data_IF_530367781116
#
_entry.id   IF_530367781116
#
_cell.length_a   1.000
_cell.length_b   1.000
_cell.length_c   1.000
_cell.angle_alpha   90.00
_cell.angle_beta   90.00
_cell.angle_gamma   90.00
#
_symmetry.space_group_name_H-M   'P 1'
#
loop_
_entity.id
_entity.type
_entity.pdbx_description
1 polymer ?
#
# COMPACT_ATOMS: atom_id res chain seq x y z
N UNK A 1 -8.50 16.64 18.78
CA UNK A 1 -8.10 15.71 18.54
C UNK A 1 -7.44 15.65 16.74
N UNK A 2 -6.60 14.90 17.11
CA UNK A 2 -5.64 14.77 15.49
C UNK A 2 -5.03 13.71 15.26
N UNK A 3 -5.60 12.54 14.18
CA UNK A 3 -5.02 11.39 13.54
C UNK A 3 -3.74 11.94 13.40
N UNK A 4 -2.41 10.98 13.31
CA UNK A 4 -1.18 11.28 13.12
C UNK A 4 -0.63 10.01 12.09
N UNK A 5 -0.66 9.26 12.39
CA UNK A 5 0.35 7.95 11.51
C UNK A 5 -1.06 6.61 12.23
N UNK A 6 -0.98 5.57 11.07
CA UNK A 6 -1.04 4.52 11.42
C UNK A 6 0.18 3.32 11.76
N UNK A 7 0.45 2.47 13.09
CA UNK A 7 1.98 2.07 13.15
C UNK A 7 1.87 0.69 13.42
N UNK A 8 2.39 -0.04 13.16
CA UNK A 8 2.70 -1.26 12.52
C UNK A 8 3.84 -2.22 13.40
N UNK A 9 3.11 -3.18 14.41
CA UNK A 9 4.08 -3.79 15.71
C UNK A 9 5.42 -4.71 14.53
N UNK A 10 6.32 -4.37 14.51
CA UNK A 10 7.24 -5.52 14.11
C UNK A 10 8.37 -5.86 14.60
N UNK A 11 9.07 -6.59 14.57
CA UNK A 11 10.68 -7.93 15.26
C UNK A 11 11.66 -6.97 15.37
N UNK A 12 12.13 -6.36 14.25
CA UNK A 12 13.49 -6.14 14.01
C UNK A 12 12.92 -4.66 13.21
N UNK A 13 13.55 -3.66 13.38
CA UNK A 13 13.09 -2.12 12.79
C UNK A 13 13.98 -2.50 11.66
N UNK A 14 15.38 -2.72 11.52
CA UNK A 14 16.31 -2.88 10.58
C UNK A 14 15.62 -2.97 9.17
N UNK A 15 15.30 -5.18 9.95
CA UNK A 15 14.46 -5.58 8.72
C UNK A 15 13.62 -4.85 7.80
N UNK A 16 12.56 -4.78 8.73
CA UNK A 16 11.04 -3.47 8.09
C UNK A 16 11.68 -2.35 7.33
N UNK A 17 12.46 -1.64 8.19
CA UNK A 17 13.57 -0.11 7.27
C UNK A 17 13.97 -0.97 5.80
N UNK A 18 14.48 -2.15 5.99
CA UNK A 18 14.98 -2.64 4.44
C UNK A 18 14.13 -2.69 3.24
N UNK A 19 12.74 -3.69 4.19
CA UNK A 19 11.95 -3.98 2.99
C UNK A 19 11.15 -2.63 2.85
N UNK A 20 10.72 -1.60 3.73
CA UNK A 20 9.68 -0.59 3.08
C UNK A 20 10.62 0.10 1.92
N UNK A 21 12.01 0.16 2.78
CA UNK A 21 12.97 1.19 1.63
C UNK A 21 13.05 0.91 0.64
N UNK A 22 13.46 -0.45 0.39
CA UNK A 22 13.87 -1.49 -1.06
C UNK A 22 12.89 -1.36 -1.70
N UNK A 23 11.46 -2.42 -1.45
CA UNK A 23 10.71 -3.10 -2.44
C UNK A 23 9.86 -1.51 -2.61
N UNK A 24 9.47 -0.77 -1.35
CA UNK A 24 8.22 0.18 -1.41
C UNK A 24 8.76 1.43 -1.98
N UNK A 25 10.35 1.51 -2.17
CA UNK A 25 10.82 3.00 -1.66
C UNK A 25 10.05 3.80 -1.48
N UNK A 26 9.87 3.72 0.01
CA UNK A 26 9.69 4.48 1.11
C UNK A 26 10.43 5.33 1.73
N UNK A 27 10.39 6.64 1.84
CA UNK A 27 11.51 7.35 2.64
C UNK A 27 11.29 7.56 4.18
N UNK A 28 12.21 7.38 4.86
CA UNK A 28 12.32 8.07 6.37
C UNK A 28 12.00 9.35 6.62
N UNK A 29 11.00 9.67 6.89
CA UNK A 29 10.69 10.83 7.83
C UNK A 29 10.92 11.26 8.87
N UNK A 30 10.90 10.65 9.63
CA UNK A 30 11.71 10.58 11.12
C UNK A 30 12.33 9.02 12.06
N UNK A 31 12.99 9.38 12.23
CA UNK A 31 13.99 7.78 13.00
C UNK A 31 14.10 7.93 14.20
N UNK A 32 13.36 7.50 15.14
CA UNK A 32 13.83 7.65 16.75
C UNK A 32 14.72 6.02 17.09
N UNK A 33 15.28 5.05 16.86
CA UNK A 33 15.34 3.97 16.98
C UNK A 33 14.24 2.74 16.86
N UNK A 34 13.54 2.85 17.58
CA UNK A 34 12.89 1.70 18.27
C UNK A 34 11.31 2.14 17.25
N UNK A 35 11.17 3.67 17.29
CA UNK A 35 10.21 3.66 16.30
C UNK A 35 11.00 4.55 14.76
N UNK A 36 9.77 4.09 13.86
CA UNK A 36 10.33 4.59 12.46
C UNK A 36 9.14 5.15 11.73
N UNK A 37 9.31 6.52 11.54
CA UNK A 37 8.11 6.90 10.33
C UNK A 37 8.52 7.13 8.72
N UNK A 38 7.59 6.28 8.30
CA UNK A 38 7.90 6.73 6.60
C UNK A 38 6.95 8.19 6.36
N UNK A 39 7.29 8.32 5.23
CA UNK A 39 7.13 9.59 4.31
C UNK A 39 5.69 8.74 3.57
N UNK A 40 4.34 9.25 3.91
CA UNK A 40 3.61 8.49 3.53
C UNK A 40 2.60 8.37 4.52
N UNK A 41 2.74 7.84 5.60
CA UNK A 41 1.42 8.35 6.35
C UNK A 41 1.74 6.71 7.62
N UNK A 42 2.55 5.55 7.57
CA UNK A 42 2.46 5.02 8.29
C UNK A 42 3.72 4.37 9.33
N UNK A 43 3.86 4.10 10.44
CA UNK A 43 5.46 3.94 11.27
C UNK A 43 5.35 2.86 11.78
N UNK A 44 6.42 2.24 11.85
CA UNK A 44 6.63 0.58 12.27
C UNK A 44 7.30 1.01 13.71
N UNK A 45 7.47 -0.35 14.50
CA UNK A 45 7.78 -0.13 16.27
C UNK A 45 8.06 -1.65 16.43
N UNK A 46 9.39 -1.50 16.81
CA UNK A 46 9.44 -2.75 17.86
C UNK A 46 9.26 -2.63 19.18
N UNK A 47 9.13 -3.59 19.98
CA UNK A 47 8.62 -4.12 21.54
C UNK A 47 7.21 -3.48 21.65
N UNK A 48 6.59 -3.51 20.88
CA UNK A 48 5.03 -2.64 20.87
C UNK A 48 4.23 -3.23 21.79
N UNK A 49 4.44 -4.13 22.17
CA UNK A 49 3.95 -4.78 23.62
C UNK A 49 4.11 -3.64 24.68
N UNK A 50 5.06 -3.52 25.00
CA UNK A 50 5.48 -2.59 25.87
C UNK A 50 4.75 -0.59 25.74
N UNK A 51 5.15 -0.60 24.48
CA UNK A 51 4.71 0.72 23.59
C UNK A 51 3.10 0.77 24.06
N UNK A 52 2.76 -0.22 24.14
CA UNK A 52 0.92 -0.14 24.01
C UNK A 52 0.68 -0.15 25.83
N UNK A 53 1.58 -1.13 26.42
CA UNK A 53 1.41 -2.10 27.75
C UNK A 53 0.37 -2.75 27.64
N UNK A 54 0.60 -3.65 26.27
CA UNK A 54 -0.48 -4.76 27.13
C UNK A 54 0.70 -6.12 26.89
N UNK A 55 -0.23 -7.47 27.16
CA UNK A 55 0.24 -8.39 27.50
C UNK A 55 1.49 -9.18 26.02
N UNK A 56 2.74 -9.08 25.80
CA UNK A 56 3.17 -9.64 24.80
C UNK A 56 3.05 -11.11 24.44
N UNK A 57 2.32 -11.96 24.78
CA UNK A 57 1.72 -13.14 24.37
C UNK A 57 0.24 -13.04 23.33
N UNK A 58 -0.09 -11.75 23.68
CA UNK A 58 -1.10 -11.50 23.17
C UNK A 58 -1.09 -11.01 21.65
N UNK A 59 0.17 -10.54 21.36
CA UNK A 59 0.41 -10.22 19.72
C UNK A 59 0.47 -11.43 18.83
N UNK A 60 -0.28 -11.20 18.05
CA UNK A 60 -0.74 -12.06 16.82
C UNK A 60 -0.19 -11.37 15.29
N UNK A 61 0.40 -12.27 14.49
CA UNK A 61 0.87 -12.44 13.88
C UNK A 61 0.06 -12.46 12.69
N UNK A 62 -0.28 -12.40 11.47
CA UNK A 62 -0.99 -12.87 10.53
C UNK A 62 -2.57 -12.67 11.02
N UNK A 63 -2.78 -11.77 11.60
CA UNK A 63 -4.69 -11.58 11.89
C UNK A 63 -5.32 -11.61 11.10
N UNK A 64 -5.28 -10.68 9.68
CA UNK A 64 -5.60 -10.57 8.00
C UNK A 64 -6.87 -9.97 8.69
N UNK A 65 -6.67 -8.62 9.51
CA UNK A 65 -7.89 -8.08 9.74
C UNK A 65 -7.36 -5.79 9.75
N UNK A 66 -6.48 -6.34 9.12
CA UNK A 66 -6.31 -4.78 8.21
C UNK A 66 -4.94 -5.15 7.23
N UNK A 67 -5.07 -3.78 6.32
CA UNK A 67 -4.12 -3.54 5.12
C UNK A 67 -3.46 -2.53 5.20
N UNK A 68 -1.90 -2.50 4.72
CA UNK A 68 -1.80 -0.95 4.19
C UNK A 68 -2.26 -1.15 2.64
N UNK A 69 -2.16 -0.01 2.08
CA UNK A 69 -2.86 0.14 0.88
C UNK A 69 -1.97 1.16 -0.22
N UNK A 70 -1.12 0.70 -0.89
CA UNK A 70 -0.59 1.50 -1.60
C UNK A 70 -0.81 1.24 -3.58
N UNK A 71 -1.04 2.45 -4.01
CA UNK A 71 -0.91 2.92 -5.70
C UNK A 71 0.46 3.20 -6.12
N UNK A 72 0.52 2.75 -7.56
CA UNK A 72 1.81 2.10 -8.26
C UNK A 72 1.34 2.49 -9.77
N UNK A 73 1.63 3.25 -9.94
CA UNK A 73 1.73 3.92 -11.64
C UNK A 73 1.83 2.81 -12.83
N UNK A 74 3.00 1.91 -12.15
CA UNK A 74 3.58 1.41 -13.62
C UNK A 74 3.08 -0.04 -12.71
N UNK A 75 2.04 -0.71 -12.42
CA UNK A 75 1.76 -2.64 -11.81
C UNK A 75 3.24 -3.56 -12.53
N UNK A 76 3.39 -3.51 -13.52
CA UNK A 76 3.83 -4.34 -14.12
C UNK A 76 5.17 -4.30 -14.25
N UNK A 77 5.77 -3.19 -13.96
CA UNK A 77 7.32 -3.21 -13.70
C UNK A 77 7.17 -3.27 -12.07
N UNK A 78 6.23 -2.86 -11.14
CA UNK A 78 5.96 -3.29 -9.92
C UNK A 78 6.22 -4.56 -9.45
N UNK A 79 5.23 -5.60 -10.31
CA UNK A 79 5.35 -6.81 -10.35
C UNK A 79 6.67 -7.83 -10.79
N UNK A 80 7.56 -7.05 -11.43
CA UNK A 80 8.63 -7.40 -12.39
C UNK A 80 9.66 -7.23 -10.68
N UNK A 81 9.62 -6.28 -10.40
CA UNK A 81 10.37 -6.03 -9.24
C UNK A 81 9.74 -7.11 -7.95
N UNK A 82 8.85 -7.16 -7.29
CA UNK A 82 8.31 -7.79 -6.54
C UNK A 82 8.72 -9.51 -6.85
N UNK A 83 8.71 -9.95 -7.99
CA UNK A 83 8.85 -11.46 -8.27
C UNK A 83 10.35 -11.81 -8.18
N UNK A 84 11.45 -10.52 -7.67
CA UNK A 84 12.64 -11.35 -7.60
C UNK A 84 12.86 -11.21 -6.09
N UNK A 85 12.06 -10.72 -5.37
CA UNK A 85 12.30 -11.01 -3.55
C UNK A 85 11.53 -12.57 -3.48
N UNK A 86 11.93 -13.40 -3.21
CA UNK A 86 12.02 -14.61 -3.29
C UNK A 86 11.27 -14.85 -1.32
N UNK A 87 11.48 -14.15 -0.46
CA UNK A 87 11.32 -14.26 0.56
C UNK A 87 10.05 -13.95 0.94
N UNK A 88 9.19 -12.65 0.03
CA UNK A 88 7.75 -11.99 -0.02
C UNK A 88 6.78 -13.26 -0.10
N UNK A 89 5.64 -13.53 1.01
CA UNK A 89 4.79 -14.12 1.03
C UNK A 89 4.00 -13.58 0.23
N UNK A 90 3.15 -13.67 -0.30
CA UNK A 90 1.87 -13.41 -1.49
C UNK A 90 0.31 -13.70 -0.06
N UNK A 91 -0.30 -13.23 -0.79
CA UNK A 91 -1.50 -13.82 0.66
C UNK A 91 -2.50 -14.38 -0.55
N UNK A 92 -2.85 -13.96 -1.94
CA UNK A 92 -2.84 -14.02 -3.42
C UNK A 92 -2.22 -13.95 -4.11
N UNK A 93 -2.18 -14.52 -5.32
CA UNK A 93 -1.46 -14.01 -6.70
C UNK A 93 -2.53 -12.55 -7.40
N UNK A 94 -1.78 -11.67 -8.11
CA UNK A 94 -2.22 -10.84 -8.83
C UNK A 94 -3.29 -11.24 -9.37
N UNK A 95 -4.82 -10.19 -9.12
CA UNK A 95 -5.90 -10.34 -9.60
C UNK A 95 -6.45 -9.16 -10.07
N UNK A 96 -7.54 -8.71 -10.71
CA UNK A 96 -8.31 -7.25 -11.28
C UNK A 96 -10.21 -7.78 -10.42
N UNK A 97 -10.31 -6.42 -10.06
CA UNK A 97 -11.65 -5.92 -9.89
C UNK A 97 -12.63 -5.76 -10.67
N UNK A 98 -13.43 -5.87 -10.40
CA UNK A 98 -15.01 -5.55 -11.08
C UNK A 98 -14.78 -3.92 -11.46
N UNK A 99 -14.13 -3.16 -10.88
CA UNK A 99 -13.88 -1.31 -10.89
C UNK A 99 -12.50 -1.48 -11.46
N UNK A 100 -12.08 -2.45 -12.08
CA UNK A 100 -10.87 -2.37 -13.38
C UNK A 100 -9.59 -2.13 -12.96
N UNK A 101 -9.15 -2.00 -11.55
CA UNK A 101 -8.35 -2.00 -10.77
C UNK A 101 -6.99 -3.76 -10.51
N UNK A 102 -6.02 -3.63 -10.89
CA UNK A 102 -5.29 -4.96 -10.71
C UNK A 102 -4.43 -4.81 -9.41
N UNK A 103 -4.78 -5.72 -8.55
CA UNK A 103 -4.02 -5.44 -7.36
C UNK A 103 -2.96 -6.63 -7.11
N UNK A 104 -2.28 -7.02 -6.13
CA UNK A 104 -1.16 -8.09 -5.55
C UNK A 104 -1.22 -7.68 -3.92
N UNK A 105 -1.80 -8.26 -3.36
CA UNK A 105 -1.47 -8.52 -1.77
C UNK A 105 -0.24 -9.47 -1.32
N UNK A 106 0.28 -9.11 -0.26
CA UNK A 106 1.89 -9.86 0.22
C UNK A 106 1.49 -9.36 1.67
N UNK A 107 2.28 -10.36 1.88
CA UNK A 107 2.83 -9.75 3.76
C UNK A 107 4.14 -9.06 3.77
N UNK A 108 4.45 -8.17 4.73
CA UNK A 108 5.87 -7.83 5.14
C UNK A 108 6.40 -9.03 6.11
N UNK A 109 7.57 -8.29 6.76
CA UNK A 109 8.44 -9.65 7.36
C UNK A 109 7.70 -9.98 8.76
N UNK A 110 6.28 -9.09 9.36
CA UNK A 110 6.22 -9.33 10.04
C UNK A 110 4.64 -9.89 10.09
N UNK A 111 4.01 -9.93 8.85
CA UNK A 111 2.35 -10.68 8.49
C UNK A 111 1.43 -9.33 8.20
N UNK A 112 1.85 -8.58 8.30
CA UNK A 112 1.08 -7.44 7.98
C UNK A 112 0.46 -7.30 6.62
N UNK A 113 -0.77 -7.24 6.10
CA UNK A 113 -1.20 -7.18 5.07
C UNK A 113 -0.64 -6.19 4.14
N UNK A 114 -0.05 -5.76 3.33
CA UNK A 114 0.06 -4.79 2.13
C UNK A 114 -0.68 -5.19 0.39
N UNK A 115 -1.61 -4.26 0.55
CA UNK A 115 -2.36 -4.30 -0.69
C UNK A 115 -1.44 -3.28 -2.07
N UNK A 116 -1.36 -3.50 -2.91
CA UNK A 116 -0.93 -2.95 -4.27
C UNK A 116 -1.26 -2.65 -5.01
N UNK A 117 -2.23 -1.91 -5.47
CA UNK A 117 -2.79 -1.72 -6.58
C UNK A 117 -2.18 -0.64 -8.00
N UNK A 118 -2.89 -0.96 -9.27
CA UNK A 118 -2.77 -0.08 -10.24
C UNK A 118 -3.09 1.59 -9.87
N UNK A 119 -2.51 2.44 -10.02
CA UNK A 119 -2.90 3.88 -9.81
C UNK A 119 -4.33 4.08 -10.28
N UNK A 120 -5.26 4.70 -9.78
CA UNK A 120 -6.82 4.56 -10.27
C UNK A 120 -6.94 5.69 -11.24
N UNK A 121 -6.04 6.83 -10.87
CA UNK A 121 -5.86 7.90 -11.75
C UNK A 121 -5.75 7.38 -13.09
N UNK A 122 -3.89 6.40 -13.41
CA UNK A 122 -3.53 5.71 -14.68
C UNK A 122 -4.73 4.98 -15.20
N UNK A 123 -5.58 4.32 -14.46
CA UNK A 123 -6.84 3.42 -14.95
C UNK A 123 -7.65 4.48 -15.54
N UNK A 124 -7.82 5.63 -15.16
CA UNK A 124 -9.11 6.49 -15.16
C UNK A 124 -8.60 7.34 -16.45
N UNK A 125 -7.17 7.53 -16.74
CA UNK A 125 -6.62 8.25 -17.78
C UNK A 125 -6.50 7.39 -19.17
N UNK A 126 -6.46 5.48 -18.66
CA UNK A 126 -6.50 4.91 -20.11
C UNK A 126 -7.79 4.91 -20.68
N UNK A 127 -9.27 4.97 -19.55
CA UNK A 127 -10.33 4.94 -19.94
C UNK A 127 -10.96 5.92 -20.80
N UNK A 128 -10.38 7.27 -20.61
CA UNK A 128 -10.62 8.52 -21.50
C UNK A 128 -9.64 8.75 -22.58
N UNK A 129 -8.32 7.63 -22.70
CA UNK A 129 -7.55 7.66 -23.58
C UNK A 129 -8.17 6.44 -24.72
N UNK A 130 -9.00 6.02 -24.21
CA UNK A 130 -9.80 4.85 -25.39
C UNK A 130 -11.48 5.49 -25.85
N UNK A 131 -11.38 6.54 -25.22
CA UNK A 131 -12.37 7.63 -25.72
C UNK A 131 -14.05 7.71 -24.85
N UNK A 132 -13.87 6.69 -24.15
CA UNK A 132 -15.29 7.00 -22.39
C UNK A 132 -15.48 8.48 -22.16
N UNK A 133 -16.18 8.61 -22.15
CA UNK A 133 -17.16 9.84 -21.82
C UNK A 133 -16.68 10.15 -19.86
N UNK A 134 -15.94 10.89 -19.39
CA UNK A 134 -15.84 11.11 -17.67
C UNK A 134 -17.04 10.17 -16.86
N UNK A 135 -18.16 10.70 -17.51
CA UNK A 135 -19.47 9.99 -16.87
C UNK A 135 -19.78 7.69 -16.84
N UNK A 136 -19.18 7.62 -18.13
CA UNK A 136 -18.83 6.25 -18.48
C UNK A 136 -17.61 5.93 -17.86
N UNK A 137 -16.59 6.51 -17.99
CA UNK A 137 -15.03 5.72 -16.67
C UNK A 137 -15.63 5.79 -15.15
N UNK A 138 -16.22 6.79 -14.92
CA UNK A 138 -16.82 6.82 -13.52
C UNK A 138 -17.30 5.64 -13.35
N UNK A 139 -18.67 5.50 -13.99
CA UNK A 139 -19.18 4.13 -13.33
C UNK A 139 -18.47 2.96 -13.99
N UNK A 140 -17.77 2.53 -14.72
CA UNK A 140 -16.75 1.98 -15.23
C UNK A 140 -15.65 1.53 -13.92
N UNK A 141 -14.95 2.76 -13.56
CA UNK A 141 -14.02 2.24 -12.57
C UNK A 141 -14.18 2.59 -10.66
N UNK A 142 -15.83 2.94 -10.63
CA UNK A 142 -17.07 2.79 -9.75
C UNK A 142 -15.65 4.62 -8.59
N UNK A 143 -15.79 4.82 -9.33
CA UNK A 143 -15.04 5.96 -8.64
C UNK A 143 -15.99 7.78 -9.00
N UNK A 144 -15.90 8.58 -7.89
CA UNK A 144 -16.88 10.15 -8.06
C UNK A 144 -16.17 10.23 -9.21
N UNK A 145 -17.47 11.02 -10.05
CA UNK A 145 -17.09 11.51 -11.63
C UNK A 145 -16.26 13.25 -11.59
N UNK A 146 -16.02 13.28 -10.34
CA UNK A 146 -15.06 14.27 -10.02
C UNK A 146 -13.44 14.28 -9.41
N UNK A 147 -13.50 12.79 -9.60
CA UNK A 147 -12.03 12.24 -9.44
C UNK A 147 -11.81 12.29 -11.22
N UNK A 148 -12.48 11.59 -12.04
CA UNK A 148 -12.68 11.38 -13.07
C UNK A 148 -12.16 12.47 -13.80
N UNK A 149 -13.46 13.49 -13.48
CA UNK A 149 -12.85 15.27 -14.29
C UNK A 149 -11.30 15.23 -13.95
N UNK A 150 -10.65 15.47 -12.84
CA UNK A 150 -9.78 15.91 -12.20
C UNK A 150 -8.66 15.02 -13.10
N UNK A 151 -8.46 13.77 -13.64
CA UNK A 151 -7.47 13.00 -14.45
C UNK A 151 -7.54 13.84 -16.29
N UNK A 152 -9.14 13.82 -16.30
CA UNK A 152 -9.35 14.51 -17.37
C UNK A 152 -8.18 15.46 -18.05
N UNK A 153 -8.17 16.57 -16.94
CA UNK A 153 -8.02 17.86 -16.81
C UNK A 153 -5.82 18.02 -16.47
N UNK A 154 -5.67 16.87 -15.30
CA UNK A 154 -4.38 17.11 -14.87
C UNK A 154 -3.14 16.19 -16.48
N UNK A 155 -3.69 16.58 -17.68
CA UNK A 155 -2.85 16.53 -19.07
C UNK A 155 -2.13 18.16 -19.37
N UNK A 156 -1.15 17.94 -18.36
CA UNK A 156 0.38 18.84 -18.73
C UNK A 156 0.96 17.71 -18.68
#
# INVERSE_FOLDING_TARGET
MKYQVSLLAVKDIEVSKKFYQELFEQEIELDLGKNVTFRGGFAIQEDFAWLTGINPDTIIQKSNNMELYFEVDNFDKFIEKLNSYKEVEFVHKPLKYEWQQRVVRIYDPDKHIIEIGESMEVIARRYLAEGYSAEETSKIIQHPIEFVKQCENSKQ
#
